data_IF_513880947832
#
_entry.id   IF_513880947832
#
_cell.length_a   1.000
_cell.length_b   1.000
_cell.length_c   1.000
_cell.angle_alpha   90.00
_cell.angle_beta   90.00
_cell.angle_gamma   90.00
#
_symmetry.space_group_name_H-M   'P 1'
#
loop_
_entity.id
_entity.type
_entity.pdbx_description
1 polymer ?
#
# COMPACT_ATOMS: atom_id res chain seq x y z
N UNK A 1 4.13 66.00 40.26
CA UNK A 1 4.83 64.96 40.67
C UNK A 1 4.37 63.68 39.63
N UNK A 2 5.43 63.44 39.10
CA UNK A 2 6.54 62.31 38.10
C UNK A 2 5.41 61.56 37.74
N UNK A 3 4.82 60.87 36.67
CA UNK A 3 4.85 59.96 35.92
C UNK A 3 5.57 59.86 34.73
N UNK A 4 6.42 58.76 35.39
CA UNK A 4 7.82 58.72 34.33
C UNK A 4 8.71 57.49 34.30
N UNK A 5 7.64 56.62 34.44
CA UNK A 5 8.45 55.32 34.72
C UNK A 5 7.17 53.94 34.35
N UNK A 6 6.08 54.33 33.45
CA UNK A 6 5.45 52.97 32.91
C UNK A 6 5.57 52.62 31.72
N UNK A 7 6.53 53.29 30.67
CA UNK A 7 6.23 53.32 29.79
C UNK A 7 7.51 52.39 28.77
N UNK A 8 8.63 51.81 29.80
CA UNK A 8 9.35 51.30 29.54
C UNK A 8 9.23 49.25 29.50
N UNK A 9 8.42 48.93 30.67
CA UNK A 9 8.24 47.58 30.60
C UNK A 9 7.28 47.09 29.51
N UNK A 10 6.31 47.78 28.86
CA UNK A 10 5.31 47.48 27.74
C UNK A 10 6.27 46.90 26.44
N UNK A 11 7.03 48.18 26.19
CA UNK A 11 7.83 47.45 25.22
C UNK A 11 8.34 46.88 24.95
N UNK A 12 9.15 46.26 26.25
CA UNK A 12 9.88 44.85 26.07
C UNK A 12 9.47 43.63 26.10
N UNK A 13 7.91 43.66 26.33
CA UNK A 13 7.04 42.52 26.36
C UNK A 13 6.34 42.38 24.74
N UNK A 14 6.21 43.31 24.25
CA UNK A 14 5.87 43.73 22.86
C UNK A 14 7.13 42.63 21.76
N UNK A 15 8.25 43.22 22.21
CA UNK A 15 9.59 42.26 21.34
C UNK A 15 10.09 40.57 21.35
N UNK A 16 9.07 39.88 22.69
CA UNK A 16 9.34 38.66 22.61
C UNK A 16 8.09 37.73 22.46
N UNK A 17 7.26 38.65 21.71
CA UNK A 17 6.20 37.54 21.10
C UNK A 17 6.31 37.94 19.33
N UNK A 18 6.99 38.54 19.02
CA UNK A 18 7.37 38.43 17.32
C UNK A 18 8.79 37.59 17.15
N UNK A 19 8.97 36.80 18.08
CA UNK A 19 10.54 36.12 17.63
C UNK A 19 10.13 34.43 17.33
N UNK A 20 8.72 34.14 17.57
CA UNK A 20 8.26 32.86 17.18
C UNK A 20 7.46 32.59 16.08
N UNK A 21 7.24 33.61 15.12
CA UNK A 21 6.82 33.46 14.05
C UNK A 21 7.93 32.75 12.72
N UNK A 22 9.06 31.51 13.21
CA UNK A 22 9.46 31.01 11.81
C UNK A 22 8.57 30.85 10.99
N UNK A 23 8.10 31.31 9.64
CA UNK A 23 7.35 30.33 8.88
C UNK A 23 8.23 29.10 8.38
N UNK A 24 7.79 28.03 8.69
CA UNK A 24 8.03 27.14 8.10
C UNK A 24 8.10 27.31 6.59
N UNK A 25 9.49 27.05 6.25
CA UNK A 25 9.71 27.44 4.33
C UNK A 25 8.25 26.25 4.01
N UNK A 26 7.47 26.82 3.23
CA UNK A 26 6.44 26.19 2.83
C UNK A 26 7.07 25.65 1.45
N UNK A 27 6.87 23.93 1.20
CA UNK A 27 7.35 23.41 0.07
C UNK A 27 6.23 23.10 -0.64
N UNK A 28 6.94 24.54 -1.63
CA UNK A 28 5.56 24.09 -3.24
C UNK A 28 5.61 22.82 -4.19
N UNK A 29 5.20 21.80 -3.85
CA UNK A 29 4.66 20.67 -4.02
C UNK A 29 4.26 20.47 -5.43
N UNK A 30 3.45 21.80 -5.89
CA UNK A 30 2.76 22.19 -7.08
C UNK A 30 2.51 21.84 -8.58
N UNK A 31 4.21 21.43 -8.62
CA UNK A 31 5.15 21.06 -10.05
C UNK A 31 5.79 19.86 -9.95
N UNK A 32 5.32 19.36 -8.46
CA UNK A 32 6.02 17.89 -8.83
C UNK A 32 5.03 16.88 -9.77
N UNK A 33 5.57 15.76 -10.15
CA UNK A 33 5.29 14.73 -11.19
C UNK A 33 4.53 13.70 -10.38
N UNK A 34 3.23 13.61 -10.69
CA UNK A 34 2.27 12.25 -10.12
C UNK A 34 3.08 10.94 -10.06
N UNK A 35 2.64 10.46 -8.74
CA UNK A 35 3.50 9.32 -8.53
C UNK A 35 2.50 8.11 -7.99
N UNK A 36 2.66 7.18 -8.99
CA UNK A 36 1.89 6.12 -8.92
C UNK A 36 2.40 4.42 -7.94
N UNK A 37 1.81 3.81 -7.30
CA UNK A 37 2.06 3.08 -6.42
C UNK A 37 1.38 1.87 -5.77
N UNK A 38 1.50 0.94 -5.23
CA UNK A 38 0.62 -0.06 -4.79
C UNK A 38 0.00 0.79 -3.35
N UNK A 39 -1.03 0.46 -3.57
CA UNK A 39 -2.08 1.44 -1.86
C UNK A 39 -1.88 0.48 -0.86
N UNK A 40 -1.70 1.61 0.23
CA UNK A 40 -1.17 1.35 1.63
C UNK A 40 0.06 0.38 1.69
N UNK A 41 0.92 0.73 1.08
CA UNK A 41 2.28 0.01 1.16
C UNK A 41 2.59 -0.14 2.72
N UNK A 42 3.08 -1.36 3.36
CA UNK A 42 3.84 -1.45 4.31
C UNK A 42 5.27 -1.33 4.46
N UNK A 43 6.30 -1.35 5.07
CA UNK A 43 7.27 -0.51 5.19
C UNK A 43 8.25 -1.88 4.36
N UNK A 44 8.12 -3.07 4.02
CA UNK A 44 8.27 -4.28 4.04
C UNK A 44 8.12 -4.98 2.18
N UNK A 45 7.05 -3.94 2.04
CA UNK A 45 6.35 -4.59 1.14
C UNK A 45 5.26 -5.89 1.15
N UNK A 46 5.37 -6.43 2.01
CA UNK A 46 4.88 -7.45 2.05
C UNK A 46 3.43 -7.67 2.94
N UNK A 47 2.01 -7.80 1.87
CA UNK A 47 0.84 -7.51 2.36
C UNK A 47 0.15 -8.85 2.71
N UNK A 48 -0.32 -9.03 3.83
CA UNK A 48 -1.07 -10.17 4.52
C UNK A 48 0.13 -10.67 5.58
N UNK A 49 -0.01 -11.79 6.45
CA UNK A 49 -0.82 -12.63 5.70
C UNK A 49 -2.27 -13.21 5.54
N UNK A 50 -2.87 -13.01 4.57
CA UNK A 50 -4.56 -13.07 4.34
C UNK A 50 -4.75 -14.39 5.05
N UNK A 51 -5.78 -15.29 5.67
CA UNK A 51 -5.60 -16.53 6.27
C UNK A 51 -6.66 -16.73 5.84
N UNK A 52 -7.21 -17.65 5.54
CA UNK A 52 -8.48 -18.07 5.31
C UNK A 52 -8.84 -19.72 5.66
N UNK A 53 -9.80 -19.63 6.77
CA UNK A 53 -10.18 -20.67 6.87
C UNK A 53 -11.25 -21.55 6.43
N UNK A 54 -11.04 -23.54 5.96
CA UNK A 54 -11.73 -23.65 5.07
C UNK A 54 -12.67 -24.58 5.79
N UNK A 55 -12.88 -24.66 7.54
CA UNK A 55 -13.67 -25.71 8.59
C UNK A 55 -14.88 -25.10 8.33
N UNK A 56 -15.78 -25.85 8.09
CA UNK A 56 -17.41 -25.50 7.90
C UNK A 56 -17.87 -25.27 6.91
N UNK A 57 -17.51 -24.48 5.79
CA UNK A 57 -17.86 -24.08 3.94
C UNK A 57 -16.98 -25.57 3.06
N UNK A 58 -17.60 -25.26 2.39
CA UNK A 58 -17.46 -26.15 0.74
C UNK A 58 -15.96 -25.08 0.80
N UNK A 59 -14.92 -25.10 0.52
CA UNK A 59 -14.18 -24.27 -0.16
C UNK A 59 -14.49 -24.37 -1.89
N UNK A 60 -15.53 -24.50 -2.38
CA UNK A 60 -16.40 -24.81 -3.22
C UNK A 60 -16.28 -23.14 -4.29
N UNK A 61 -16.65 -21.99 -3.63
CA UNK A 61 -16.70 -20.49 -4.16
C UNK A 61 -15.20 -19.86 -3.78
N UNK A 62 -14.60 -19.94 -5.44
CA UNK A 62 -13.76 -18.69 -5.45
C UNK A 62 -14.31 -17.11 -4.95
N UNK A 63 -12.48 -16.94 -4.15
CA UNK A 63 -12.78 -15.54 -3.83
C UNK A 63 -12.06 -14.57 -4.75
N UNK A 64 -13.25 -13.65 -4.59
CA UNK A 64 -12.76 -12.41 -5.37
C UNK A 64 -12.16 -11.17 -4.42
N UNK A 65 -11.05 -10.57 -4.70
CA UNK A 65 -10.05 -9.86 -3.88
C UNK A 65 -9.43 -9.04 -4.95
N UNK A 66 -9.06 -8.09 -4.42
CA UNK A 66 -8.59 -6.59 -5.21
C UNK A 66 -7.73 -6.38 -4.71
N UNK A 67 -6.33 -5.94 -5.37
CA UNK A 67 -5.09 -4.78 -4.77
C UNK A 67 -5.17 -3.45 -5.08
N UNK A 68 -4.97 -2.66 -4.35
CA UNK A 68 -4.70 -1.59 -4.27
C UNK A 68 -4.13 -0.46 -5.65
N UNK A 69 -4.35 0.41 -6.01
CA UNK A 69 -3.18 1.38 -6.72
C UNK A 69 -3.78 3.02 -6.10
N UNK A 70 -2.55 3.22 -5.78
CA UNK A 70 -2.97 4.74 -5.71
C UNK A 70 -2.43 5.67 -6.13
N UNK A 71 -2.76 7.20 -6.84
CA UNK A 71 -1.76 7.74 -7.57
C UNK A 71 -1.60 9.19 -6.53
N UNK A 72 -0.22 9.51 -5.96
CA UNK A 72 -0.02 10.30 -5.02
C UNK A 72 -0.12 11.55 -6.21
N UNK A 73 -0.70 12.97 -5.87
CA UNK A 73 -0.81 13.95 -6.64
C UNK A 73 -0.98 15.14 -6.12
N UNK A 74 -0.07 15.93 -6.30
CA UNK A 74 -0.67 17.13 -5.90
C UNK A 74 -1.53 18.48 -6.32
N UNK A 75 -1.88 18.13 -7.19
CA UNK A 75 -3.21 18.32 -8.30
C UNK A 75 -4.35 17.19 -8.40
N UNK A 76 -5.07 17.57 -8.95
CA UNK A 76 -6.38 17.01 -9.49
C UNK A 76 -5.98 16.26 -10.50
N UNK A 77 -6.05 15.21 -11.09
CA UNK A 77 -5.97 14.67 -12.07
C UNK A 77 -6.70 14.99 -13.52
N UNK A 78 -6.07 15.47 -14.38
CA UNK A 78 -6.82 15.89 -15.48
C UNK A 78 -7.14 15.21 -16.71
N UNK A 79 -6.59 13.75 -16.39
CA UNK A 79 -6.65 12.51 -17.02
C UNK A 79 -7.18 11.59 -16.77
N UNK A 80 -7.18 10.41 -17.41
CA UNK A 80 -7.02 8.83 -17.63
C UNK A 80 -6.10 8.66 -17.36
N UNK A 81 -5.64 7.65 -16.56
CA UNK A 81 -4.55 6.81 -16.53
C UNK A 81 -4.64 4.82 -16.75
N UNK A 82 -3.86 4.40 -17.54
CA UNK A 82 -3.88 3.15 -18.02
C UNK A 82 -2.79 2.79 -17.17
N UNK A 83 -3.02 2.04 -16.06
CA UNK A 83 -1.49 1.23 -15.58
C UNK A 83 -1.65 -0.57 -15.97
N UNK A 84 -0.31 -0.92 -16.21
CA UNK A 84 0.16 -2.26 -16.01
C UNK A 84 0.46 -2.74 -14.86
N UNK A 85 0.36 -4.00 -14.45
CA UNK A 85 0.89 -4.76 -13.56
C UNK A 85 0.92 -6.24 -13.91
N UNK A 86 2.43 -6.77 -13.58
CA UNK A 86 2.74 -7.66 -13.87
C UNK A 86 3.65 -8.38 -13.03
N UNK A 87 3.45 -10.04 -12.74
CA UNK A 87 4.40 -10.90 -11.99
C UNK A 87 5.54 -10.50 -11.99
N UNK A 88 6.03 -10.21 -10.14
CA UNK A 88 7.84 -10.19 -10.26
C UNK A 88 8.06 -11.83 -9.60
N UNK A 89 8.61 -12.73 -10.26
CA UNK A 89 9.48 -13.97 -9.99
C UNK A 89 10.27 -13.24 -9.18
N UNK A 90 10.77 -12.32 -9.34
CA UNK A 90 12.96 -12.49 -8.36
C UNK A 90 12.31 -11.76 -6.99
N UNK A 91 11.18 -11.52 -6.61
CA UNK A 91 10.49 -11.33 -4.96
C UNK A 91 11.01 -12.57 -4.34
N UNK A 92 9.98 -14.06 -4.38
CA UNK A 92 10.18 -15.06 -3.38
C UNK A 92 11.32 -16.02 -3.89
N UNK A 93 12.42 -15.65 -2.84
CA UNK A 93 13.54 -16.87 -3.18
C UNK A 93 13.34 -16.83 -1.21
N UNK A 94 13.40 -17.89 -0.57
CA UNK A 94 13.11 -18.64 0.55
C UNK A 94 12.22 -17.34 1.38
N UNK A 95 11.21 -16.82 0.70
CA UNK A 95 9.98 -16.20 1.52
C UNK A 95 9.29 -16.78 2.34
N UNK A 96 9.54 -16.36 4.15
CA UNK A 96 8.98 -17.14 5.20
C UNK A 96 8.11 -15.74 5.97
N UNK A 97 7.20 -15.92 6.68
CA UNK A 97 6.27 -15.19 7.20
C UNK A 97 5.93 -15.95 8.76
N UNK A 98 6.50 -15.36 10.35
CA UNK A 98 5.94 -16.18 11.42
C UNK A 98 4.34 -15.16 11.60
N UNK A 99 3.17 -15.99 11.33
CA UNK A 99 2.10 -15.95 11.31
C UNK A 99 1.74 -16.42 12.94
N UNK A 100 0.72 -15.85 13.33
CA UNK A 100 -0.22 -16.16 14.33
C UNK A 100 -0.88 -17.26 14.24
N UNK A 101 -1.68 -18.45 14.93
CA UNK A 101 -2.29 -19.02 14.69
C UNK A 101 -2.74 -19.92 16.20
N UNK A 102 -3.93 -19.81 16.60
CA UNK A 102 -4.16 -20.43 17.87
C UNK A 102 -3.82 -19.73 19.44
N UNK A 103 -3.35 -18.09 18.67
CA UNK A 103 -2.54 -17.90 19.61
C UNK A 103 -0.89 -18.20 19.95
N UNK A 104 -0.36 -19.12 19.22
CA UNK A 104 0.71 -19.72 19.29
C UNK A 104 1.64 -19.07 17.83
N UNK A 105 2.52 -18.75 17.91
CA UNK A 105 3.52 -18.00 16.74
C UNK A 105 3.73 -19.41 15.81
N UNK A 106 3.81 -19.46 14.12
CA UNK A 106 3.78 -20.34 12.94
C UNK A 106 4.76 -19.90 12.14
N UNK A 107 5.70 -20.68 11.91
CA UNK A 107 6.62 -20.11 10.68
C UNK A 107 6.01 -20.50 9.42
N UNK A 108 5.05 -19.83 8.29
CA UNK A 108 4.26 -19.97 6.95
C UNK A 108 5.87 -19.88 6.11
N UNK A 109 5.94 -21.56 5.34
CA UNK A 109 6.69 -21.14 3.95
C UNK A 109 6.16 -20.59 2.79
N UNK A 110 6.07 -19.32 2.23
CA UNK A 110 4.84 -18.84 1.26
C UNK A 110 5.78 -19.28 -0.09
N UNK A 111 5.42 -19.77 -1.24
CA UNK A 111 5.94 -20.34 -2.49
C UNK A 111 5.29 -19.80 -3.48
N UNK A 112 5.71 -19.04 -4.94
CA UNK A 112 4.85 -18.27 -5.82
C UNK A 112 3.71 -19.21 -5.89
N UNK A 113 2.42 -18.41 -5.95
CA UNK A 113 1.14 -19.00 -6.28
C UNK A 113 1.17 -19.26 -7.82
N UNK A 114 0.89 -20.83 -8.03
CA UNK A 114 0.86 -21.10 -9.78
C UNK A 114 -0.28 -20.31 -10.16
N UNK A 115 0.19 -20.60 -11.54
CA UNK A 115 -0.57 -19.67 -12.27
C UNK A 115 -2.41 -19.95 -12.61
N UNK A 116 -2.43 -21.28 -11.94
CA UNK A 116 -3.65 -22.22 -12.64
C UNK A 116 -4.66 -21.66 -11.03
N UNK A 117 -4.06 -21.36 -9.90
CA UNK A 117 -4.98 -21.34 -8.96
C UNK A 117 -5.52 -19.42 -8.87
N UNK A 118 -5.39 -19.02 -9.75
CA UNK A 118 -5.52 -17.07 -9.64
C UNK A 118 -5.99 -16.95 -11.21
N UNK A 119 -6.69 -15.72 -10.88
CA UNK A 119 -7.15 -14.72 -12.11
C UNK A 119 -6.61 -13.62 -11.83
N UNK A 120 -6.09 -12.26 -12.39
CA UNK A 120 -5.10 -11.18 -12.51
C UNK A 120 -5.80 -10.24 -13.22
N UNK A 121 -6.99 -9.12 -13.64
CA UNK A 121 -6.77 -8.29 -14.45
C UNK A 121 -5.78 -7.20 -13.94
N UNK A 122 -5.04 -7.41 -14.95
CA UNK A 122 -3.54 -6.65 -15.05
C UNK A 122 -3.57 -5.24 -15.25
N UNK A 123 -4.74 -4.84 -15.94
CA UNK A 123 -4.74 -3.66 -16.53
C UNK A 123 -5.73 -3.08 -16.10
N UNK A 124 -5.22 -1.80 -15.37
CA UNK A 124 -6.53 -1.04 -14.66
C UNK A 124 -6.17 0.86 -15.48
N UNK A 125 -7.91 1.30 -15.37
CA UNK A 125 -7.56 2.55 -15.46
C UNK A 125 -8.12 3.25 -14.67
N UNK A 126 -7.48 4.56 -14.17
CA UNK A 126 -7.63 5.14 -12.98
C UNK A 126 -8.49 6.86 -13.62
N UNK A 127 -9.65 6.75 -13.60
CA UNK A 127 -10.33 7.96 -14.29
C UNK A 127 -9.94 9.17 -13.88
N UNK A 128 -9.97 10.00 -14.59
CA UNK A 128 -9.59 11.46 -14.42
C UNK A 128 -10.29 12.25 -13.18
N UNK A 129 -9.69 13.14 -12.43
CA UNK A 129 -10.61 13.25 -11.03
C UNK A 129 -10.18 12.11 -9.67
N UNK A 130 -9.76 10.90 -9.97
CA UNK A 130 -9.47 9.57 -9.43
C UNK A 130 -8.63 9.75 -8.95
N UNK A 131 -8.13 9.14 -7.93
CA UNK A 131 -6.58 8.65 -7.51
C UNK A 131 -6.52 7.42 -6.81
N UNK A 132 -7.52 6.11 -7.18
CA UNK A 132 -7.34 5.40 -6.77
C UNK A 132 -7.91 4.51 -7.52
N UNK A 133 -7.14 3.27 -8.13
CA UNK A 133 -7.43 2.04 -9.12
C UNK A 133 -7.44 1.01 -7.85
N UNK A 134 -8.25 -0.25 -8.96
CA UNK A 134 -7.75 -1.71 -7.49
C UNK A 134 -7.96 -2.71 -9.01
N UNK A 135 -6.91 -3.80 -9.12
CA UNK A 135 -6.54 -4.64 -9.85
C UNK A 135 -7.48 -5.92 -9.42
N UNK A 136 -8.74 -6.28 -10.02
CA UNK A 136 -9.22 -7.49 -9.84
C UNK A 136 -8.35 -8.90 -9.62
N UNK A 137 -8.64 -9.62 -8.38
CA UNK A 137 -7.82 -10.93 -8.38
C UNK A 137 -8.91 -11.91 -7.92
N UNK A 138 -9.28 -12.92 -9.00
CA UNK A 138 -9.79 -13.99 -8.27
C UNK A 138 -8.77 -15.07 -7.55
N UNK A 139 -9.10 -15.90 -6.35
CA UNK A 139 -8.37 -16.75 -6.05
C UNK A 139 -9.18 -17.99 -6.17
N UNK A 140 -8.83 -19.09 -6.68
CA UNK A 140 -9.38 -20.25 -7.19
C UNK A 140 -9.25 -21.67 -6.25
N UNK A 141 -9.87 -21.01 -4.49
CA UNK A 141 -10.08 -21.75 -3.80
C UNK A 141 -10.26 -23.21 -3.55
N UNK A 142 -11.49 -23.80 -4.51
CA UNK A 142 -11.11 -25.48 -4.93
C UNK A 142 -10.29 -26.26 -5.00
N UNK A 143 -9.20 -25.23 -5.70
CA UNK A 143 -7.71 -26.10 -5.98
C UNK A 143 -6.84 -26.27 -5.40
N UNK A 144 -6.92 -25.00 -4.20
CA UNK A 144 -5.46 -25.13 -3.31
C UNK A 144 -5.50 -25.93 -2.28
N UNK A 145 -3.76 -26.57 -2.12
CA UNK A 145 -4.14 -27.44 -1.04
C UNK A 145 -4.60 -26.46 0.50
N UNK A 146 -4.35 -27.31 1.50
CA UNK A 146 -4.67 -26.98 2.80
C UNK A 146 -3.06 -26.82 3.29
N UNK A 147 -3.48 -25.81 4.65
CA UNK A 147 -1.58 -26.02 5.11
C UNK A 147 -0.57 -25.29 4.35
N UNK A 148 -0.96 -24.47 2.94
CA UNK A 148 -0.12 -24.03 2.21
C UNK A 148 0.10 -22.56 1.81
N UNK A 149 1.18 -21.58 2.20
CA UNK A 149 1.13 -20.11 1.84
C UNK A 149 1.69 -19.89 0.64
N UNK A 150 0.88 -19.30 -0.10
CA UNK A 150 0.94 -18.98 -1.24
C UNK A 150 1.40 -16.97 -1.17
N UNK A 151 2.14 -17.00 -2.00
CA UNK A 151 2.57 -15.33 -2.46
C UNK A 151 2.88 -15.30 -4.06
N UNK A 152 2.20 -13.85 -4.22
CA UNK A 152 1.86 -13.62 -5.20
C UNK A 152 2.50 -11.97 -5.84
N UNK A 153 3.69 -11.97 -5.85
CA UNK A 153 4.37 -10.67 -6.28
C UNK A 153 4.16 -10.12 -7.47
N UNK A 154 3.76 -8.87 -7.17
CA UNK A 154 3.06 -7.85 -8.13
C UNK A 154 4.63 -6.62 -8.57
N UNK A 155 4.61 -6.30 -9.85
CA UNK A 155 5.33 -4.92 -9.80
C UNK A 155 4.36 -4.17 -10.96
N UNK A 156 4.09 -2.57 -10.69
CA UNK A 156 3.92 -1.58 -11.80
C UNK A 156 5.06 -1.81 -12.91
N UNK A 157 4.53 -2.65 -14.71
CA UNK A 157 5.26 -2.63 -15.41
C UNK A 157 5.44 -1.57 -16.68
N UNK A 158 4.05 -0.59 -16.37
CA UNK A 158 3.66 0.67 -17.23
C UNK A 158 2.63 1.34 -16.59
N UNK A 159 3.28 2.75 -16.03
CA UNK A 159 3.02 3.38 -15.21
C UNK A 159 2.03 4.45 -16.09
N UNK A 160 1.86 4.46 -17.15
CA UNK A 160 1.40 5.37 -18.37
C UNK A 160 1.82 7.06 -18.05
N UNK A 161 2.88 7.21 -18.22
CA UNK A 161 3.80 8.09 -18.08
C UNK A 161 3.49 8.88 -16.65
N UNK A 162 3.35 8.11 -15.50
CA UNK A 162 3.61 8.79 -13.73
C UNK A 162 4.70 8.23 -13.55
N UNK A 163 5.28 8.92 -12.57
CA UNK A 163 6.45 8.18 -11.96
C UNK A 163 6.08 7.28 -11.44
N UNK A 164 7.11 6.04 -11.30
CA UNK A 164 6.64 4.90 -9.99
C UNK A 164 7.34 5.27 -8.39
N UNK A 165 6.87 5.09 -7.62
CA UNK A 165 7.66 5.36 -6.37
C UNK A 165 8.64 4.81 -6.52
N UNK A 166 9.72 5.10 -5.67
CA UNK A 166 10.83 4.63 -5.13
C UNK A 166 11.32 3.97 -3.79
N UNK A 167 10.17 3.90 -3.69
CA UNK A 167 9.89 3.24 -1.73
C UNK A 167 9.92 1.53 -1.96
N UNK A 168 10.27 1.60 -1.10
CA UNK A 168 10.48 -0.11 -1.15
C UNK A 168 9.04 -0.60 -0.69
N UNK A 169 8.47 -1.78 -1.23
CA UNK A 169 7.06 -2.01 -1.62
C UNK A 169 6.03 -0.94 -1.82
N UNK A 170 6.26 -0.12 -2.84
CA UNK A 170 5.58 0.74 -2.82
C UNK A 170 5.43 0.77 -4.84
N UNK A 171 6.42 0.12 -5.29
CA UNK A 171 6.40 -0.14 -6.92
C UNK A 171 6.54 -1.60 -7.13
N UNK A 172 6.80 -2.55 -5.95
CA UNK A 172 6.72 -3.77 -5.86
C UNK A 172 6.11 -4.23 -4.53
N UNK A 173 4.72 -5.43 -4.54
CA UNK A 173 4.40 -5.51 -3.50
C UNK A 173 4.20 -6.85 -3.45
N UNK A 174 4.33 -7.99 -2.19
CA UNK A 174 4.32 -9.79 -2.25
C UNK A 174 2.58 -9.41 -1.88
N UNK A 175 1.79 -10.23 -2.28
CA UNK A 175 0.35 -10.13 -1.87
C UNK A 175 0.36 -11.98 -1.14
N UNK A 176 0.31 -12.25 0.23
CA UNK A 176 0.49 -13.63 0.66
C UNK A 176 -1.05 -13.97 0.95
N UNK A 177 -1.25 -14.93 1.26
CA UNK A 177 -2.62 -15.78 1.47
C UNK A 177 -2.05 -17.47 2.21
N UNK A 178 -2.38 -17.71 3.01
CA UNK A 178 -2.44 -18.49 3.80
C UNK A 178 -4.07 -19.39 3.99
N UNK A 179 -3.57 -20.72 3.34
CA UNK A 179 -4.97 -21.23 4.05
C UNK A 179 -5.02 -22.49 4.44
N UNK A 180 -6.09 -22.86 5.89
CA UNK A 180 -5.72 -23.77 6.84
C UNK A 180 -7.11 -24.75 6.78
N UNK A 181 -7.26 -25.87 7.63
CA UNK A 181 -8.59 -25.84 8.12
C UNK A 181 -8.68 -26.56 9.48
N UNK A 182 -9.32 -25.80 10.47
CA UNK A 182 -9.81 -26.29 11.20
C UNK A 182 -10.06 -27.58 11.75
N UNK A 183 -10.18 -28.23 12.76
CA UNK A 183 -10.55 -29.99 12.87
C UNK A 183 -11.19 -29.34 13.92
#
# INVERSE_FOLDING_TARGET
>A
MKCRNLIIPGVLVAVVFSSCLKSTPYLDVSHTQPIIEFGWSPANGHYGPFQYDSSGSSLSTDIDTAVGLVIAAPQPLNQAYTITVGIDTTQITGFQEITTFNGAADTVNFTMMPQNLYTIDSVVTIAAGHTLGRIPVTLKLSQLPLFTGYALPLKITNPDGLLVSGSTGASTAVFMWWFYRWY
#
